data_IF_669401717064
#
_entry.id   IF_669401717064
#
_cell.length_a   1.000
_cell.length_b   1.000
_cell.length_c   1.000
_cell.angle_alpha   90.00
_cell.angle_beta   90.00
_cell.angle_gamma   90.00
#
_symmetry.space_group_name_H-M   'P 1'
#
loop_
_entity.id
_entity.type
_entity.pdbx_description
1 polymer ?
#
# COMPACT_ATOMS: atom_id res chain seq x y z
N UNK A 1 11.65 -9.69 -11.37
CA UNK A 1 10.61 -10.39 -11.84
C UNK A 1 9.32 -9.74 -11.61
N UNK A 2 8.34 -9.91 -12.53
CA UNK A 2 7.03 -8.86 -12.24
C UNK A 2 6.15 -10.50 -11.61
N UNK A 3 5.57 -10.07 -10.49
CA UNK A 3 4.83 -10.38 -9.53
C UNK A 3 3.18 -10.63 -10.30
N UNK A 4 2.39 -11.49 -10.50
CA UNK A 4 1.07 -11.09 -9.96
C UNK A 4 0.52 -9.96 -8.52
N UNK A 5 -0.37 -9.46 -8.90
CA UNK A 5 -0.83 -8.58 -7.91
C UNK A 5 -2.22 -9.49 -7.48
N UNK A 6 -2.21 -9.92 -6.22
CA UNK A 6 -3.95 -10.44 -5.47
C UNK A 6 -4.94 -9.82 -5.69
N UNK A 7 -5.52 -10.45 -6.57
CA UNK A 7 -7.18 -9.68 -6.53
C UNK A 7 -8.13 -9.80 -5.12
N UNK A 8 -8.66 -8.77 -5.03
CA UNK A 8 -9.47 -8.26 -3.87
C UNK A 8 -10.50 -9.67 -3.53
N UNK A 9 -10.63 -10.33 -2.39
CA UNK A 9 -11.47 -11.27 -2.38
C UNK A 9 -10.55 -12.53 -1.55
N UNK A 10 -9.26 -12.59 -2.28
CA UNK A 10 -8.05 -13.68 -1.65
C UNK A 10 -7.71 -13.41 -0.64
N UNK A 11 -7.69 -14.77 0.18
CA UNK A 11 -7.90 -14.78 1.55
C UNK A 11 -6.11 -13.88 2.31
N UNK A 12 -4.98 -13.99 1.43
CA UNK A 12 -3.96 -13.49 1.44
C UNK A 12 -3.94 -11.91 2.38
N UNK A 13 -4.79 -11.50 1.46
CA UNK A 13 -5.23 -9.74 1.60
C UNK A 13 -6.19 -9.45 2.99
N UNK A 14 -6.41 -10.47 3.76
CA UNK A 14 -7.17 -10.72 4.83
C UNK A 14 -6.46 -11.16 6.41
N UNK A 15 -5.16 -11.69 6.07
CA UNK A 15 -4.18 -11.98 7.07
C UNK A 15 -3.29 -10.97 7.61
N UNK A 16 -3.02 -11.16 9.14
CA UNK A 16 -1.89 -10.35 9.41
C UNK A 16 -0.86 -11.16 8.99
N UNK A 17 0.15 -9.91 8.37
CA UNK A 17 1.45 -10.17 8.07
C UNK A 17 2.03 -10.80 9.49
N UNK A 18 3.21 -11.48 9.19
CA UNK A 18 4.54 -12.15 10.08
C UNK A 18 5.65 -11.09 9.93
N UNK A 19 6.46 -11.28 10.97
CA UNK A 19 7.46 -10.32 11.35
C UNK A 19 8.45 -11.30 10.48
N UNK A 20 10.03 -10.78 9.67
CA UNK A 20 10.84 -11.42 9.17
C UNK A 20 12.60 -10.96 9.76
N UNK A 21 12.92 -12.25 9.95
CA UNK A 21 14.22 -12.10 10.30
C UNK A 21 15.29 -11.69 9.08
N UNK A 22 16.17 -11.38 9.50
CA UNK A 22 17.75 -10.84 8.81
C UNK A 22 18.23 -12.40 7.79
N UNK A 23 17.53 -12.83 7.83
CA UNK A 23 17.82 -14.36 6.79
C UNK A 23 16.94 -15.13 6.36
N UNK A 24 15.90 -13.72 6.29
CA UNK A 24 14.73 -14.76 5.73
C UNK A 24 14.84 -15.36 4.13
N UNK A 25 14.64 -16.69 3.46
CA UNK A 25 14.76 -16.57 1.98
C UNK A 25 14.89 -15.12 1.16
N UNK A 26 16.17 -14.71 0.23
CA UNK A 26 15.91 -13.98 -1.06
C UNK A 26 15.08 -13.14 -0.65
N UNK A 27 15.37 -11.89 0.62
CA UNK A 27 15.33 -10.88 1.04
C UNK A 27 15.28 -9.87 -0.28
N UNK A 28 16.64 -9.50 -0.44
CA UNK A 28 17.15 -8.48 -1.29
C UNK A 28 16.47 -8.73 -2.85
N UNK A 29 16.07 -10.25 -3.09
CA UNK A 29 15.54 -10.36 -4.35
C UNK A 29 14.00 -10.37 -4.44
N UNK A 30 13.73 -10.49 -3.38
CA UNK A 30 11.92 -9.82 -3.23
C UNK A 30 11.84 -8.48 -3.01
N UNK A 31 12.38 -7.51 -2.68
CA UNK A 31 12.58 -6.39 -2.88
C UNK A 31 12.84 -5.53 -4.20
N UNK A 32 13.58 -6.13 -4.43
CA UNK A 32 13.71 -5.68 -5.83
C UNK A 32 12.92 -6.04 -6.93
N UNK A 33 11.82 -7.24 -6.96
CA UNK A 33 11.22 -7.92 -7.98
C UNK A 33 10.12 -7.24 -7.46
N UNK A 34 9.27 -6.53 -5.80
CA UNK A 34 8.54 -5.81 -5.99
C UNK A 34 8.56 -4.45 -6.37
N UNK A 35 9.89 -3.64 -6.27
CA UNK A 35 9.93 -2.71 -6.68
C UNK A 35 9.48 -2.54 -8.00
N UNK A 36 9.93 -3.62 -9.32
CA UNK A 36 10.22 -3.97 -10.30
C UNK A 36 8.40 -4.19 -10.39
N UNK A 37 7.57 -4.76 -9.59
CA UNK A 37 5.86 -5.19 -9.78
C UNK A 37 5.28 -3.44 -9.63
N UNK A 38 5.59 -2.66 -8.48
CA UNK A 38 5.22 -1.88 -8.16
C UNK A 38 5.25 -1.04 -9.34
N UNK A 39 6.20 -0.34 -9.90
CA UNK A 39 6.51 0.20 -11.26
C UNK A 39 5.69 0.06 -12.14
N UNK A 40 5.70 -1.65 -12.40
CA UNK A 40 5.17 -1.77 -13.83
C UNK A 40 3.56 -2.12 -13.39
N UNK A 41 2.91 -1.63 -12.85
CA UNK A 41 1.76 -1.71 -12.34
C UNK A 41 1.14 -0.10 -12.00
N UNK A 42 2.12 1.04 -12.23
CA UNK A 42 1.70 2.62 -11.82
C UNK A 42 1.55 2.42 -10.31
N UNK A 43 1.90 1.96 -10.02
CA UNK A 43 1.58 2.02 -8.14
C UNK A 43 2.39 2.98 -7.62
N UNK A 44 2.60 3.25 -6.35
CA UNK A 44 2.97 4.44 -5.86
C UNK A 44 3.41 3.58 -4.70
N UNK A 45 3.15 2.69 -3.96
CA UNK A 45 3.49 1.50 -2.95
C UNK A 45 2.87 0.66 -3.16
N UNK A 46 3.85 -0.56 -2.85
CA UNK A 46 3.51 -2.11 -2.57
C UNK A 46 3.30 -3.04 -1.35
N UNK A 47 2.74 -3.72 -1.00
CA UNK A 47 2.73 -4.63 0.39
C UNK A 47 3.05 -5.77 -0.06
N UNK A 48 3.85 -6.84 0.48
CA UNK A 48 4.25 -8.11 0.48
C UNK A 48 2.81 -8.86 0.67
N UNK A 49 2.04 -8.56 1.40
CA UNK A 49 0.40 -9.70 1.19
C UNK A 49 -0.07 -9.49 -0.57
N UNK A 50 0.22 -8.11 -1.14
CA UNK A 50 -0.40 -8.09 -2.79
C UNK A 50 0.00 -8.88 -3.86
N UNK A 51 1.44 -9.91 -3.68
CA UNK A 51 2.38 -10.20 -4.20
C UNK A 51 1.94 -12.07 -3.19
N UNK A 52 1.21 -12.21 -2.79
CA UNK A 52 0.85 -13.31 -1.87
C UNK A 52 2.43 -13.66 -1.02
N UNK A 53 2.93 -13.03 -0.29
CA UNK A 53 3.66 -13.12 0.65
C UNK A 53 2.98 -12.54 1.89
N UNK A 54 2.82 -13.06 2.99
CA UNK A 54 2.11 -12.85 3.79
C UNK A 54 2.51 -12.04 5.05
N UNK A 55 3.52 -11.45 5.09
CA UNK A 55 5.17 -10.88 5.87
C UNK A 55 5.14 -9.60 6.01
N UNK A 56 5.71 -8.81 7.00
CA UNK A 56 5.71 -7.40 7.27
C UNK A 56 6.70 -6.73 6.75
N UNK A 57 6.67 -6.23 5.45
CA UNK A 57 7.23 -5.78 4.19
C UNK A 57 6.22 -4.98 3.09
N UNK A 58 6.58 -3.74 3.23
CA UNK A 58 6.10 -2.69 1.72
C UNK A 58 7.18 -1.50 1.40
N UNK A 59 6.93 -1.49 0.30
CA UNK A 59 7.82 -0.70 -0.41
C UNK A 59 6.84 0.70 -0.72
N UNK A 60 7.54 2.40 -0.48
CA UNK A 60 6.54 3.14 -1.41
C UNK A 60 7.75 4.07 -1.78
N UNK A 61 7.38 4.88 -2.90
CA UNK A 61 7.92 5.56 -3.88
C UNK A 61 7.37 7.08 -3.65
N UNK A 62 6.88 7.67 -3.15
CA UNK A 62 6.27 8.79 -3.14
C UNK A 62 7.16 9.98 -4.15
N UNK A 63 8.23 10.18 -4.31
CA UNK A 63 9.14 11.02 -4.62
C UNK A 63 8.74 11.34 -6.16
N UNK A 64 8.26 9.97 -7.14
CA UNK A 64 7.24 9.70 -8.43
C UNK A 64 6.66 10.88 -8.67
N UNK A 65 5.59 10.72 -7.28
CA UNK A 65 4.23 11.74 -7.23
C UNK A 65 4.96 13.23 -7.48
N UNK A 66 5.67 13.49 -6.41
CA UNK A 66 5.98 14.84 -6.63
C UNK A 66 7.25 14.95 -8.02
N UNK A 67 7.88 14.61 -8.54
CA UNK A 67 8.35 14.51 -9.61
C UNK A 67 7.69 15.17 -11.31
N UNK A 68 6.15 14.76 -10.99
CA UNK A 68 5.23 14.77 -12.02
C UNK A 68 4.10 16.11 -11.30
N UNK A 69 4.44 16.93 -10.47
CA UNK A 69 3.79 17.97 -9.90
C UNK A 69 4.84 19.16 -10.62
N UNK A 70 3.99 20.24 -10.48
CA UNK A 70 4.40 21.17 -10.88
C UNK A 70 4.88 22.41 -9.47
N UNK A 71 5.39 23.36 -9.19
CA UNK A 71 5.83 24.04 -7.99
C UNK A 71 5.18 24.45 -7.18
N UNK A 72 4.22 24.77 -7.43
CA UNK A 72 3.08 25.44 -7.29
C UNK A 72 2.40 24.15 -6.55
N UNK A 73 2.16 23.61 -6.99
CA UNK A 73 1.24 22.15 -6.54
C UNK A 73 2.17 21.57 -5.22
N UNK A 74 3.57 21.21 -5.57
CA UNK A 74 4.63 21.11 -4.11
C UNK A 74 3.97 21.98 -3.10
N UNK A 75 3.83 23.18 -2.83
CA UNK A 75 4.11 23.88 -1.80
C UNK A 75 3.16 23.62 -1.09
N UNK A 76 1.36 22.77 -1.39
CA UNK A 76 0.50 22.17 -0.63
C UNK A 76 0.56 20.99 0.27
N UNK A 77 2.20 20.21 -0.26
CA UNK A 77 2.52 19.35 0.55
C UNK A 77 3.67 19.61 1.36
N UNK A 78 3.70 19.26 2.81
CA UNK A 78 4.92 19.48 3.63
C UNK A 78 5.79 18.35 3.56
N UNK A 79 5.73 17.70 2.79
CA UNK A 79 6.76 16.47 2.54
C UNK A 79 7.25 15.99 1.22
N UNK A 80 6.59 17.17 0.44
CA UNK A 80 7.55 17.10 -0.51
C UNK A 80 9.40 17.46 -0.78
N UNK A 81 10.18 16.31 -1.42
CA UNK A 81 10.05 16.19 -2.13
C UNK A 81 9.76 14.30 -2.17
N UNK A 82 9.26 13.94 -1.49
CA UNK A 82 8.63 12.61 -0.88
C UNK A 82 9.66 11.56 -0.16
N UNK A 83 9.20 10.81 -0.07
CA UNK A 83 10.18 9.57 0.06
C UNK A 83 10.18 8.41 -1.12
N UNK A 84 11.64 7.63 -1.28
CA UNK A 84 11.49 5.87 -1.58
C UNK A 84 12.24 5.38 -0.49
N UNK A 85 11.90 4.53 0.03
CA UNK A 85 12.05 3.63 1.05
C UNK A 85 11.48 2.28 1.52
N UNK A 86 12.15 1.32 1.60
CA UNK A 86 11.37 0.08 2.18
C UNK A 86 11.62 -0.11 3.86
N UNK A 87 10.02 -0.77 4.04
CA UNK A 87 9.32 -0.80 5.26
C UNK A 87 9.49 -2.32 5.82
N UNK A 88 10.21 -2.72 6.39
CA UNK A 88 10.44 -3.69 7.34
C UNK A 88 9.98 -4.52 8.87
N UNK A 89 8.81 -5.07 8.93
CA UNK A 89 8.45 -5.11 9.90
C UNK A 89 8.12 -3.68 11.20
N UNK A 90 7.24 -3.46 10.05
CA UNK A 90 6.74 -1.70 10.58
C UNK A 90 5.50 -1.99 11.83
N UNK A 91 5.54 -0.83 12.53
CA UNK A 91 4.80 -0.68 13.34
C UNK A 91 4.08 0.80 13.81
N UNK A 92 2.90 0.68 13.73
CA UNK A 92 2.43 2.60 13.84
C UNK A 92 2.78 3.37 15.26
N UNK A 93 3.51 3.89 15.27
CA UNK A 93 3.49 4.25 16.99
C UNK A 93 2.64 5.26 17.66
N UNK A 94 2.30 5.86 16.27
CA UNK A 94 1.44 7.20 16.80
C UNK A 94 0.61 7.49 15.49
N UNK A 95 -0.33 8.16 15.16
CA UNK A 95 -1.29 8.72 14.66
C UNK A 95 -1.41 10.27 14.66
N UNK A 96 -0.81 10.97 14.18
CA UNK A 96 -1.70 12.42 14.44
C UNK A 96 -1.57 13.72 13.29
N UNK A 97 -1.81 14.69 13.97
CA UNK A 97 -2.85 15.84 12.99
C UNK A 97 -4.18 15.95 12.79
N UNK A 98 -4.69 16.53 11.61
CA UNK A 98 -5.71 16.56 11.22
C UNK A 98 -5.94 15.36 10.40
N UNK A 99 -7.47 15.19 10.64
CA UNK A 99 -7.78 13.76 9.10
C UNK A 99 -8.24 14.52 8.58
N UNK A 100 -8.02 14.32 6.79
CA UNK A 100 -8.43 14.84 5.48
C UNK A 100 -8.71 13.68 4.68
N UNK A 101 -9.52 14.06 3.58
CA UNK A 101 -10.10 13.53 2.47
C UNK A 101 -8.95 13.27 1.36
N UNK A 102 -8.74 11.78 1.56
CA UNK A 102 -7.51 11.81 -0.41
C UNK A 102 -8.73 10.39 -1.20
N UNK A 103 -8.66 10.93 -2.02
CA UNK A 103 -9.38 9.67 -3.03
C UNK A 103 -7.71 8.63 -2.91
N UNK A 104 -8.29 7.13 -2.75
CA UNK A 104 -7.43 6.82 -2.91
C UNK A 104 -7.92 5.52 -3.89
N UNK A 105 -7.09 4.66 -4.02
CA UNK A 105 -7.58 3.36 -5.20
C UNK A 105 -6.11 2.62 -4.65
N UNK A 106 -6.29 1.08 -4.30
CA UNK A 106 -5.54 0.00 -4.38
C UNK A 106 -5.01 -1.03 -5.62
N UNK A 107 -4.30 -1.46 -6.07
CA UNK A 107 -4.07 -2.73 -7.46
C UNK A 107 -5.02 -3.75 -7.32
N UNK A 108 -4.64 -3.78 -5.99
CA UNK A 108 -5.84 -5.47 -5.35
C UNK A 108 -7.49 -5.15 -5.60
N UNK A 109 -7.81 -3.86 -6.09
CA UNK A 109 -9.34 -3.33 -6.22
C UNK A 109 -9.36 -2.71 -7.53
N UNK A 110 -8.68 -2.94 -8.52
CA UNK A 110 -8.91 -1.97 -9.59
C UNK A 110 -10.13 -1.42 -9.76
N UNK A 111 -9.58 0.01 -10.89
CA UNK A 111 -11.13 0.35 -11.05
C UNK A 111 -12.29 1.52 -10.16
N UNK A 112 -11.97 1.23 -8.41
CA UNK A 112 -12.70 1.57 -7.93
C UNK A 112 -11.34 2.41 -6.64
N UNK A 113 -11.99 3.50 -6.51
CA UNK A 113 -11.49 4.66 -5.36
C UNK A 113 -12.60 5.64 -4.91
N UNK A 114 -12.01 6.10 -3.24
CA UNK A 114 -13.28 6.60 -2.69
C UNK A 114 -12.40 7.32 -2.18
N UNK A 115 -12.68 8.05 -1.40
CA UNK A 115 -11.93 9.42 -0.74
C UNK A 115 -12.32 9.04 1.06
N UNK A 116 -10.90 9.16 1.21
CA UNK A 116 -10.40 7.95 2.48
C UNK A 116 -10.47 9.25 3.76
N UNK A 117 -10.75 9.34 4.99
CA UNK A 117 -10.23 10.08 5.68
C UNK A 117 -9.06 9.30 6.76
N UNK A 118 -7.64 10.20 6.67
CA UNK A 118 -6.92 9.76 7.55
C UNK A 118 -6.28 10.80 8.03
N UNK A 119 -5.42 10.27 9.48
CA UNK A 119 -4.37 11.28 9.85
C UNK A 119 -3.45 12.09 8.64
N UNK A 120 -3.04 13.34 8.78
CA UNK A 120 -1.44 13.98 7.94
C UNK A 120 -0.38 12.99 8.51
N UNK A 121 -0.41 12.93 9.85
CA UNK A 121 0.94 12.70 9.94
C UNK A 121 0.82 10.90 10.77
N UNK A 122 1.65 10.39 10.71
CA UNK A 122 2.08 8.68 10.86
C UNK A 122 3.37 8.72 11.49
N UNK A 123 3.55 8.83 12.72
CA UNK A 123 5.00 7.85 13.13
C UNK A 123 5.46 6.31 13.13
N UNK A 124 6.30 5.89 12.40
CA UNK A 124 6.38 4.59 12.49
C UNK A 124 7.42 4.31 13.06
N UNK A 125 7.62 2.81 13.95
CA UNK A 125 8.93 2.14 13.88
C UNK A 125 9.24 0.92 13.16
N UNK A 126 10.68 0.96 12.23
CA UNK A 126 10.46 -0.37 11.09
C UNK A 126 11.46 -0.43 11.24
N UNK A 127 12.20 -1.51 10.02
CA UNK A 127 13.58 -1.76 9.39
C UNK A 127 13.65 -1.88 8.41
N UNK A 128 14.82 -1.11 8.22
CA UNK A 128 15.38 -0.86 6.65
C UNK A 128 15.92 -1.99 6.11
N UNK A 129 16.22 -2.06 4.74
CA UNK A 129 16.47 -3.51 4.35
C UNK A 129 18.10 -4.00 5.13
N UNK A 130 18.84 -3.29 5.65
CA UNK A 130 19.95 -4.21 6.54
C UNK A 130 19.47 -4.37 7.85
N UNK A 131 18.42 -4.36 8.11
CA UNK A 131 17.70 -4.51 9.92
C UNK A 131 18.05 -3.32 10.78
N UNK A 132 18.21 -2.31 10.13
CA UNK A 132 18.27 -1.10 11.13
C UNK A 132 17.21 -0.32 11.34
N UNK A 133 17.02 -0.58 12.77
CA UNK A 133 15.89 0.17 13.46
C UNK A 133 15.81 1.87 13.04
N UNK A 134 14.27 2.07 12.85
CA UNK A 134 14.72 3.15 12.75
C UNK A 134 12.77 3.51 13.59
N UNK A 135 12.61 5.16 14.23
CA UNK A 135 11.74 5.29 14.55
C UNK A 135 11.44 6.94 13.77
N UNK A 136 10.27 7.09 12.76
CA UNK A 136 10.43 8.33 12.03
C UNK A 136 9.14 8.69 11.95
N UNK A 137 8.57 10.17 11.85
CA UNK A 137 7.65 10.57 11.46
C UNK A 137 7.69 11.18 9.89
N UNK A 138 5.96 10.91 9.64
CA UNK A 138 5.67 11.42 7.99
C UNK A 138 4.90 11.66 7.96
N UNK A 139 4.65 12.88 6.79
CA UNK A 139 3.37 13.52 6.80
C UNK A 139 2.61 13.90 5.30
N UNK A 140 1.88 14.44 5.25
CA UNK A 140 1.04 14.72 3.98
C UNK A 140 0.69 13.66 3.20
N UNK A 141 1.49 13.03 1.50
CA UNK A 141 0.89 12.33 0.91
C UNK A 141 2.10 11.06 1.53
N UNK A 142 3.31 11.20 1.79
CA UNK A 142 3.87 10.11 2.29
C UNK A 142 3.05 9.51 3.48
N UNK A 143 2.73 10.22 4.21
CA UNK A 143 1.78 9.52 5.27
C UNK A 143 0.51 8.43 4.95
N UNK A 144 -0.21 9.07 3.52
CA UNK A 144 -0.86 8.39 3.58
C UNK A 144 -0.66 7.23 2.22
N UNK A 145 0.13 7.35 1.56
CA UNK A 145 0.40 6.09 1.50
C UNK A 145 1.26 4.73 1.84
N UNK A 146 2.13 5.67 3.08
CA UNK A 146 2.61 4.43 4.26
C UNK A 146 1.02 4.04 5.02
N UNK A 147 0.61 4.67 5.54
CA UNK A 147 -0.64 4.13 6.19
C UNK A 147 -1.82 3.13 5.30
N UNK A 148 -1.69 3.44 4.23
CA UNK A 148 -1.92 2.53 3.22
C UNK A 148 -1.92 0.78 3.16
N UNK A 149 -0.67 1.45 2.93
CA UNK A 149 0.01 -0.21 2.87
C UNK A 149 0.49 -0.91 4.34
N UNK A 150 1.03 0.30 5.37
CA UNK A 150 0.30 -0.49 6.46
C UNK A 150 -0.76 -1.71 6.68
N UNK A 151 -1.87 -1.01 6.18
CA UNK A 151 -3.18 -1.45 6.57
C UNK A 151 -3.23 -2.78 5.89
N UNK A 152 -2.21 -3.17 4.66
CA UNK A 152 -2.21 -4.08 4.19
C UNK A 152 -1.91 -5.50 4.85
N UNK A 153 -0.58 -5.12 5.84
CA UNK A 153 0.00 -5.59 6.91
C UNK A 153 -0.80 -5.95 8.06
N UNK A 154 -2.06 -5.88 8.56
CA UNK A 154 -3.24 -5.72 9.46
C UNK A 154 -4.33 -6.30 8.56
N UNK A 155 -4.25 -6.79 7.59
CA UNK A 155 -5.09 -7.54 7.05
C UNK A 155 -6.31 -6.76 6.02
N UNK A 156 -6.56 -4.80 6.30
CA UNK A 156 -6.84 -3.85 6.35
C UNK A 156 -7.13 -3.64 5.00
N UNK A 157 -7.99 -3.23 4.51
CA UNK A 157 -8.09 -3.02 2.86
C UNK A 157 -8.92 -1.18 2.93
N UNK A 158 -9.04 -0.02 2.24
CA UNK A 158 -9.07 0.83 2.11
C UNK A 158 -10.27 1.19 2.18
N UNK A 159 -11.45 0.14 1.54
CA UNK A 159 -12.90 -0.01 1.02
C UNK A 159 -13.34 -0.05 2.78
N UNK A 160 -12.52 -0.69 3.45
CA UNK A 160 -13.09 -0.97 5.21
C UNK A 160 -13.69 0.48 6.34
N UNK A 161 -12.70 1.38 5.57
CA UNK A 161 -12.84 2.78 6.43
C UNK A 161 -14.24 3.28 5.50
N UNK A 162 -15.19 2.72 4.27
CA UNK A 162 -15.78 3.41 3.66
C UNK A 162 -17.38 3.34 4.76
N UNK A 163 -18.16 3.82 4.40
CA UNK A 163 -19.79 3.43 5.25
C UNK A 163 -20.05 2.11 4.23
N UNK A 164 -20.86 1.51 5.35
CA UNK A 164 -21.76 0.43 4.74
C UNK A 164 -22.67 0.26 3.69
N UNK A 165 -22.73 1.95 3.35
CA UNK A 165 -24.01 1.78 2.29
C UNK A 165 -23.16 1.90 1.32
N UNK A 166 -22.36 2.90 0.96
CA UNK A 166 -21.13 2.75 -0.20
C UNK A 166 -20.84 1.65 -0.42
N UNK A 167 -19.92 1.01 0.41
CA UNK A 167 -19.71 -0.57 0.40
C UNK A 167 -20.73 -1.39 0.26
N UNK A 168 -22.35 -1.45 -0.11
CA UNK A 168 -22.73 -2.16 -0.44
C UNK A 168 -23.07 -1.79 -1.80
N UNK A 169 -22.98 -0.63 -2.84
CA UNK A 169 -23.16 -0.43 -3.52
C UNK A 169 -22.43 -0.65 -4.49
N UNK A 170 -20.83 -1.23 -3.96
CA UNK A 170 -19.87 -1.52 -4.55
C UNK A 170 -19.63 -2.86 -5.12
N UNK A 171 -20.42 -3.72 -4.08
CA UNK A 171 -20.53 -4.98 -3.88
C UNK A 171 -20.41 -5.89 -5.03
N UNK A 172 -20.85 -5.40 -6.10
CA UNK A 172 -21.03 -5.90 -7.59
C UNK A 172 -19.92 -5.68 -8.41
N UNK A 173 -19.25 -4.44 -8.22
CA UNK A 173 -17.75 -4.27 -8.59
C UNK A 173 -16.76 -5.23 -8.05
N UNK A 174 -16.94 -5.02 -6.86
CA UNK A 174 -15.91 -6.47 -6.14
C UNK A 174 -16.01 -7.45 -6.28
N UNK A 175 -17.21 -7.83 -6.37
CA UNK A 175 -17.55 -9.46 -6.67
C UNK A 175 -17.19 -9.65 -7.94
N UNK A 176 -17.08 -8.88 -9.51
CA UNK A 176 -16.72 -9.16 -10.25
C UNK A 176 -14.93 -8.59 -10.19
N UNK A 177 -14.82 -8.45 -9.62
CA UNK A 177 -12.91 -8.34 -9.50
C UNK A 177 -12.08 -9.74 -8.82
N UNK A 178 -13.20 -9.99 -7.56
CA UNK A 178 -12.83 -11.45 -7.23
C UNK A 178 -12.89 -12.71 -7.85
N UNK A 179 -14.14 -12.43 -9.19
CA UNK A 179 -14.81 -13.35 -10.08
C UNK A 179 -13.71 -13.54 -10.82
N UNK A 180 -12.39 -12.42 -11.35
CA UNK A 180 -11.74 -11.99 -12.31
C UNK A 180 -12.60 -11.09 -13.33
N UNK A 181 -13.01 -10.93 -13.54
CA UNK A 181 -13.82 -10.14 -14.44
C UNK A 181 -13.76 -8.80 -14.76
N UNK A 182 -12.74 -8.33 -14.88
CA UNK A 182 -11.56 -7.12 -14.80
C UNK A 182 -10.81 -7.12 -15.60
N UNK A 183 -10.29 -6.12 -16.30
CA UNK A 183 -9.33 -5.81 -17.09
C UNK A 183 -8.66 -4.79 -17.01
N UNK A 184 -7.12 -5.31 -16.66
CA UNK A 184 -6.02 -4.22 -16.23
C UNK A 184 -4.75 -4.49 -17.16
N UNK A 185 -4.00 -3.57 -16.90
CA UNK A 185 -2.68 -3.37 -17.81
C UNK A 185 -1.83 -4.70 -17.41
N UNK A 186 -1.88 -4.84 -16.08
CA UNK A 186 -0.96 -5.94 -15.00
C UNK A 186 -1.57 -7.33 -14.53
N UNK A 187 -0.57 -8.09 -14.56
CA UNK A 187 -1.31 -9.41 -14.27
C UNK A 187 -1.51 -9.39 -12.98
N UNK A 188 -2.91 -10.06 -12.35
CA UNK A 188 -3.31 -10.25 -11.70
C UNK A 188 -3.63 -11.77 -11.31
N UNK A 189 -3.43 -12.60 -9.67
CA UNK A 189 -3.95 -13.55 -8.73
C UNK A 189 -5.35 -13.46 -8.49
N UNK A 190 -6.13 -14.12 -8.93
CA UNK A 190 -7.62 -14.12 -8.36
C UNK A 190 -7.71 -15.43 -7.45
N UNK A 191 -8.63 -15.09 -6.43
CA UNK A 191 -8.71 -16.28 -5.29
C UNK A 191 -9.43 -17.76 -6.18
N UNK A 192 -8.91 -18.79 -5.77
CA UNK A 192 -9.51 -19.91 -6.36
C UNK A 192 -10.92 -19.75 -5.84
N UNK A 193 -11.49 -20.63 -7.03
CA UNK A 193 -13.36 -21.16 -7.34
C UNK A 193 -13.58 -22.10 -5.94
#
# INVERSE_FOLDING_TARGET
MIFPIVAYGHPVLRKVATDIDPDYPGLPKLIEDMWETMYASAGVGLAAPQVNKPIRLFVVDTAQMFANMDDDEKQDFPDAPGIKSVFINARIVELDGDEWPYNEGCLSIPKIREDILRQDTVTLEYQDENFETYTKTFTGLSARVIQHEYDHLEGKLFIDYISPLKRKLMKGKLTDISKGKISVDYKMLFPDK
#
